data_IF_040254955732
#
_entry.id   IF_040254955732
#
_cell.length_a   1.000
_cell.length_b   1.000
_cell.length_c   1.000
_cell.angle_alpha   90.00
_cell.angle_beta   90.00
_cell.angle_gamma   90.00
#
_symmetry.space_group_name_H-M   'P 1'
#
loop_
_entity.id
_entity.type
_entity.pdbx_description
1 polymer ?
#
# COMPACT_ATOMS: atom_id res chain seq x y z
N UNK A 1 -37.69 8.48 32.73
CA UNK A 1 -36.92 9.63 33.32
C UNK A 1 -35.70 9.16 32.58
N UNK A 2 -35.58 9.95 31.31
CA UNK A 2 -34.12 9.55 30.23
C UNK A 2 -33.25 11.11 29.87
N UNK A 3 -32.05 10.62 31.25
CA UNK A 3 -31.15 11.24 31.65
C UNK A 3 -30.07 10.78 30.13
N UNK A 4 -30.35 11.79 29.08
CA UNK A 4 -29.31 11.76 27.86
C UNK A 4 -27.84 12.89 28.45
N UNK A 5 -27.11 12.69 29.20
CA UNK A 5 -25.82 13.21 29.73
C UNK A 5 -25.03 13.47 28.39
N UNK A 6 -24.91 14.91 27.86
CA UNK A 6 -24.53 15.22 26.45
C UNK A 6 -22.91 15.33 26.58
N UNK A 7 -22.51 14.89 25.64
CA UNK A 7 -21.00 14.69 25.23
C UNK A 7 -20.03 16.00 25.27
N UNK A 8 -19.00 16.41 26.39
CA UNK A 8 -18.35 17.21 26.58
C UNK A 8 -18.09 17.95 24.93
N UNK A 9 -18.33 19.36 24.36
CA UNK A 9 -17.72 19.72 23.05
C UNK A 9 -16.00 20.43 23.49
N UNK A 10 -15.32 19.03 22.98
CA UNK A 10 -13.37 19.98 23.07
C UNK A 10 -13.72 21.05 22.27
N UNK A 11 -13.29 21.94 22.68
CA UNK A 11 -13.31 23.50 22.03
C UNK A 11 -11.29 24.11 21.81
N UNK A 12 -10.96 23.49 20.11
CA UNK A 12 -10.02 23.04 19.92
C UNK A 12 -9.71 24.26 19.36
N UNK A 13 -10.29 26.05 19.90
CA UNK A 13 -9.70 26.87 19.69
C UNK A 13 -8.11 27.21 20.51
N UNK A 14 -7.67 26.88 21.68
CA UNK A 14 -6.80 27.19 22.48
C UNK A 14 -5.53 26.15 22.42
N UNK A 15 -5.28 25.27 21.64
CA UNK A 15 -3.79 24.25 21.20
C UNK A 15 -2.85 24.89 20.74
N UNK A 16 -2.63 25.98 20.05
CA UNK A 16 -1.69 26.53 19.52
C UNK A 16 -0.77 27.64 20.10
N UNK A 17 -0.96 27.61 21.21
CA UNK A 17 0.22 28.30 22.10
C UNK A 17 1.76 27.52 21.87
N UNK A 18 2.53 27.02 20.85
CA UNK A 18 3.85 26.60 21.01
C UNK A 18 4.46 27.83 20.68
N UNK A 19 5.16 27.69 21.84
CA UNK A 19 6.74 28.95 21.32
C UNK A 19 7.43 28.77 20.38
N UNK A 20 7.65 29.89 19.11
CA UNK A 20 8.65 30.33 18.67
C UNK A 20 9.64 29.36 18.66
N UNK A 21 10.31 28.72 17.96
CA UNK A 21 11.52 28.18 17.81
C UNK A 21 12.54 29.19 16.87
N UNK A 22 13.38 29.98 16.99
CA UNK A 22 14.06 31.23 16.15
C UNK A 22 13.76 30.91 14.84
N UNK A 23 13.06 32.35 14.31
CA UNK A 23 13.17 32.32 12.70
C UNK A 23 14.48 32.06 11.98
N UNK A 24 15.04 31.19 11.37
CA UNK A 24 16.40 31.40 10.90
C UNK A 24 15.50 32.26 9.56
N UNK A 25 16.53 33.69 9.38
CA UNK A 25 16.78 34.43 8.75
C UNK A 25 16.62 34.20 7.45
N UNK A 26 16.03 34.37 6.35
CA UNK A 26 15.83 34.18 4.73
C UNK A 26 16.83 34.71 4.01
N UNK A 27 17.88 35.37 4.97
CA UNK A 27 19.36 36.05 4.23
C UNK A 27 20.60 35.12 4.83
N UNK A 28 20.64 34.36 6.34
CA UNK A 28 21.68 33.63 6.46
C UNK A 28 21.00 32.24 5.75
N UNK A 29 20.03 31.93 4.96
CA UNK A 29 20.08 31.00 4.25
C UNK A 29 20.63 31.24 2.86
N UNK A 30 20.76 32.14 2.64
CA UNK A 30 21.37 32.58 1.33
C UNK A 30 23.16 32.47 1.20
N UNK A 31 23.35 32.86 2.83
CA UNK A 31 24.85 33.05 2.81
C UNK A 31 25.35 32.26 2.75
N UNK A 32 24.61 31.22 3.71
CA UNK A 32 25.57 29.93 3.49
C UNK A 32 25.85 28.92 2.37
N UNK A 33 25.07 29.10 1.15
CA UNK A 33 24.86 28.23 0.09
C UNK A 33 25.69 29.12 -0.58
N UNK A 34 26.36 30.28 -0.64
CA UNK A 34 27.07 31.01 -1.31
C UNK A 34 28.83 30.60 -1.24
N UNK A 35 29.05 30.26 -0.02
CA UNK A 35 30.60 29.27 0.12
C UNK A 35 30.96 27.73 -0.47
N UNK A 36 30.40 26.71 -0.96
CA UNK A 36 30.20 26.08 -1.39
C UNK A 36 30.29 25.67 -2.98
N UNK A 37 30.27 26.67 -4.07
CA UNK A 37 30.26 26.58 -5.16
C UNK A 37 31.84 25.88 -5.78
N UNK A 38 32.04 24.76 -5.51
CA UNK A 38 32.98 23.82 -6.12
C UNK A 38 32.28 23.88 -7.50
N UNK A 39 32.82 24.18 -8.78
CA UNK A 39 32.57 24.31 -10.01
C UNK A 39 32.12 22.92 -10.77
N UNK A 40 31.29 22.20 -10.58
CA UNK A 40 31.01 21.21 -11.55
C UNK A 40 30.17 21.84 -12.99
N UNK A 41 30.61 20.99 -13.85
CA UNK A 41 30.31 21.36 -15.18
C UNK A 41 28.85 21.52 -15.18
N UNK A 42 28.56 22.90 -15.72
CA UNK A 42 26.91 22.90 -15.70
C UNK A 42 25.95 22.59 -16.37
N UNK A 43 26.79 21.35 -17.41
CA UNK A 43 25.94 20.54 -18.27
C UNK A 43 25.25 19.39 -18.17
N UNK A 44 25.54 18.78 -17.23
CA UNK A 44 24.83 17.31 -16.72
C UNK A 44 24.14 17.39 -15.36
N UNK A 45 24.14 18.62 -15.00
CA UNK A 45 22.74 19.36 -13.88
C UNK A 45 21.65 19.46 -14.91
N UNK A 46 21.54 19.79 -16.12
CA UNK A 46 20.27 20.25 -16.52
C UNK A 46 19.35 19.10 -16.99
N UNK A 47 19.92 17.86 -17.14
CA UNK A 47 19.20 16.67 -17.76
C UNK A 47 18.56 16.22 -16.34
N UNK A 48 18.97 15.98 -15.50
CA UNK A 48 18.50 15.40 -14.55
C UNK A 48 16.79 15.98 -13.85
N UNK A 49 17.14 17.48 -14.19
CA UNK A 49 15.47 18.11 -14.00
C UNK A 49 14.50 18.44 -15.30
N UNK A 50 14.44 17.32 -15.89
CA UNK A 50 12.99 17.43 -16.88
C UNK A 50 12.24 15.95 -17.13
N UNK A 51 12.60 15.57 -15.96
CA UNK A 51 11.48 14.34 -15.53
C UNK A 51 10.15 14.58 -14.34
N UNK A 52 10.23 16.04 -14.68
CA UNK A 52 8.76 16.54 -13.85
C UNK A 52 7.49 15.47 -14.50
N UNK A 53 7.37 14.52 -13.78
CA UNK A 53 5.82 13.57 -14.53
C UNK A 53 4.59 14.62 -14.47
N UNK A 54 4.08 15.41 -14.77
CA UNK A 54 3.15 15.79 -15.05
C UNK A 54 2.52 15.50 -13.25
N UNK A 55 2.15 16.26 -12.73
CA UNK A 55 1.37 16.18 -11.58
C UNK A 55 -0.28 15.83 -11.81
N UNK A 56 -0.47 14.81 -11.34
CA UNK A 56 -2.31 14.56 -11.93
C UNK A 56 -2.58 15.90 -11.46
N UNK A 57 -3.42 16.59 -11.99
CA UNK A 57 -3.85 18.21 -12.34
C UNK A 57 -5.58 18.45 -11.77
N UNK A 58 -6.01 16.87 -12.18
CA UNK A 58 -7.51 16.95 -11.49
C UNK A 58 -8.12 16.05 -10.34
N UNK A 59 -9.09 15.87 -9.84
CA UNK A 59 -9.67 15.42 -8.79
C UNK A 59 -9.73 13.69 -9.84
N UNK A 60 -9.64 12.60 -9.17
CA UNK A 60 -9.77 11.02 -9.59
C UNK A 60 -10.80 10.74 -8.96
N UNK A 61 -12.01 10.47 -9.39
CA UNK A 61 -12.80 9.36 -8.80
C UNK A 61 -13.52 8.28 -9.48
N UNK A 62 -13.47 6.70 -8.74
CA UNK A 62 -13.02 5.86 -9.32
C UNK A 62 -14.96 5.05 -8.96
N UNK A 63 -15.97 4.94 -9.62
CA UNK A 63 -16.99 4.13 -9.30
C UNK A 63 -16.69 2.52 -8.90
N UNK A 64 -17.95 1.75 -8.68
CA UNK A 64 -17.67 0.24 -8.29
C UNK A 64 -17.47 -0.23 -9.75
N UNK A 65 -17.92 0.05 -10.40
CA UNK A 65 -18.13 -0.33 -11.75
C UNK A 65 -17.12 -0.11 -12.73
N UNK A 66 -16.33 1.09 -12.72
CA UNK A 66 -15.23 1.49 -13.55
C UNK A 66 -14.31 0.84 -12.44
N UNK A 67 -14.30 0.42 -11.38
CA UNK A 67 -12.79 -0.88 -11.50
C UNK A 67 -12.63 -1.85 -11.70
N UNK A 68 -11.36 -2.27 -12.33
CA UNK A 68 -11.50 -3.46 -13.09
C UNK A 68 -11.38 -4.73 -11.85
N UNK A 69 -11.38 -5.85 -12.03
CA UNK A 69 -11.80 -6.93 -11.16
C UNK A 69 -10.83 -7.63 -11.73
N UNK A 70 -10.35 -8.63 -10.89
CA UNK A 70 -8.75 -9.56 -11.13
C UNK A 70 -9.27 -10.47 -9.64
N UNK A 71 -9.31 -12.03 -10.65
CA UNK A 71 -9.08 -12.78 -10.01
C UNK A 71 -7.86 -13.27 -8.85
N UNK A 72 -8.29 -13.55 -7.77
CA UNK A 72 -7.05 -13.43 -7.14
C UNK A 72 -6.12 -15.87 -6.67
N UNK A 73 -5.55 -16.04 -6.96
CA UNK A 73 -4.79 -17.10 -7.14
C UNK A 73 -4.95 -17.79 -5.45
N UNK A 74 -5.89 -18.76 -5.28
CA UNK A 74 -6.72 -19.41 -3.83
C UNK A 74 -8.36 -18.79 -3.91
N UNK A 75 -8.72 -17.88 -4.11
CA UNK A 75 -9.99 -17.90 -4.35
C UNK A 75 -9.89 -16.26 -4.04
N UNK A 76 -11.17 -15.28 -4.60
CA UNK A 76 -10.87 -14.11 -4.02
C UNK A 76 -11.02 -12.90 -5.05
N UNK A 77 -11.58 -11.67 -5.13
CA UNK A 77 -11.46 -10.75 -5.93
C UNK A 77 -10.40 -9.82 -5.48
N UNK A 78 -9.66 -8.87 -6.51
CA UNK A 78 -9.14 -7.79 -6.42
C UNK A 78 -9.57 -6.45 -7.31
N UNK A 79 -10.03 -5.82 -6.56
CA UNK A 79 -10.82 -4.22 -7.70
C UNK A 79 -9.90 -3.24 -7.17
N UNK A 80 -8.83 -2.80 -8.33
CA UNK A 80 -7.95 -2.05 -8.27
C UNK A 80 -8.33 -0.55 -8.32
N UNK A 81 -8.69 0.57 -7.51
CA UNK A 81 -9.63 1.78 -7.34
C UNK A 81 -8.33 2.92 -7.60
N UNK A 82 -7.03 2.55 -7.03
CA UNK A 82 -6.14 3.79 -7.34
C UNK A 82 -5.06 2.81 -8.06
N UNK A 83 -4.42 3.32 -8.74
CA UNK A 83 -2.75 2.78 -9.32
C UNK A 83 -1.91 3.64 -9.07
N UNK A 84 -0.39 3.38 -9.17
CA UNK A 84 0.49 3.71 -9.40
C UNK A 84 0.65 4.70 -10.84
N UNK A 85 0.08 4.41 -11.99
CA UNK A 85 0.05 5.15 -13.24
C UNK A 85 -1.17 6.38 -12.59
N UNK A 86 -1.86 6.61 -11.82
CA UNK A 86 -2.58 7.53 -11.72
C UNK A 86 -2.15 8.65 -10.41
N UNK A 87 -1.36 7.67 -9.70
CA UNK A 87 -0.66 8.56 -8.68
C UNK A 87 0.26 9.08 -8.93
N UNK A 88 1.22 8.91 -9.76
CA UNK A 88 2.78 9.01 -10.35
C UNK A 88 3.83 8.35 -9.38
N UNK A 89 3.56 6.88 -9.10
CA UNK A 89 4.08 6.37 -8.43
C UNK A 89 3.91 6.45 -6.43
N UNK A 90 3.70 7.10 -6.32
CA UNK A 90 3.19 7.42 -5.24
C UNK A 90 2.58 6.76 -4.01
N UNK A 91 1.14 5.93 -4.51
CA UNK A 91 0.26 5.35 -3.97
C UNK A 91 -0.41 3.89 -4.39
N UNK A 92 -0.69 3.10 -3.91
CA UNK A 92 -2.07 2.59 -4.55
C UNK A 92 -3.44 2.05 -3.53
N UNK A 93 -4.00 1.62 -4.20
CA UNK A 93 -5.33 1.04 -2.83
C UNK A 93 -6.28 0.34 -4.07
N UNK A 94 -6.95 -0.94 -2.89
CA UNK A 94 -8.13 -1.56 -3.62
C UNK A 94 -8.89 -1.73 -2.78
N UNK A 95 -9.49 -2.61 -3.52
CA UNK A 95 -10.49 -3.46 -2.43
C UNK A 95 -10.42 -5.05 -2.87
N UNK A 96 -10.33 -5.45 -1.68
CA UNK A 96 -10.49 -6.91 -1.74
C UNK A 96 -11.70 -7.94 -0.73
N UNK A 97 -11.42 -8.98 -1.66
CA UNK A 97 -12.43 -10.08 -1.22
C UNK A 97 -11.67 -11.08 -1.22
N UNK A 98 -11.82 -12.06 -0.47
CA UNK A 98 -10.92 -13.44 0.10
C UNK A 98 -11.84 -14.33 0.11
N UNK A 99 -11.61 -15.21 -0.45
CA UNK A 99 -12.96 -16.57 -0.08
C UNK A 99 -12.46 -17.10 1.43
N UNK A 100 -13.29 -17.89 1.89
CA UNK A 100 -12.36 -19.12 3.08
C UNK A 100 -11.14 -19.82 2.56
N UNK A 101 -10.62 -19.85 3.11
CA UNK A 101 -9.37 -21.05 2.94
C UNK A 101 -8.13 -19.76 2.48
N UNK A 102 -8.47 -18.99 2.01
CA UNK A 102 -7.24 -18.01 1.08
C UNK A 102 -6.25 -17.94 2.08
N UNK A 103 -4.94 -17.55 1.25
CA UNK A 103 -3.68 -17.12 2.24
C UNK A 103 -3.09 -17.44 1.08
N UNK A 104 -2.15 -16.09 1.36
CA UNK A 104 -0.96 -15.64 0.68
C UNK A 104 0.44 -16.41 1.23
N UNK A 105 1.45 -16.78 0.73
CA UNK A 105 2.42 -17.18 1.15
C UNK A 105 3.03 -16.19 2.26
N UNK A 106 3.98 -16.59 3.30
CA UNK A 106 5.11 -16.19 3.45
C UNK A 106 6.19 -14.78 2.85
N UNK A 107 6.01 -13.38 3.43
CA UNK A 107 6.83 -12.32 2.10
C UNK A 107 6.79 -11.50 2.94
N UNK A 108 7.47 -10.21 2.39
CA UNK A 108 8.07 -8.87 2.68
C UNK A 108 8.28 -8.28 1.37
N UNK A 109 7.82 -6.97 1.84
CA UNK A 109 8.00 -6.25 0.69
C UNK A 109 9.31 -4.99 0.58
N UNK A 110 9.97 -5.14 -0.54
CA UNK A 110 11.73 -4.64 -0.14
C UNK A 110 11.29 -3.19 0.11
N UNK A 111 10.38 -2.46 -0.54
CA UNK A 111 10.21 -1.09 -0.70
C UNK A 111 8.78 -0.37 0.00
N UNK A 112 7.73 -1.40 -0.02
CA UNK A 112 6.44 -1.12 -0.14
C UNK A 112 5.89 -0.96 1.44
N UNK A 113 5.21 -0.14 1.93
CA UNK A 113 4.45 0.04 3.20
C UNK A 113 3.64 -0.36 2.75
N UNK A 114 2.59 -1.25 3.51
CA UNK A 114 1.31 -2.09 2.99
C UNK A 114 0.45 -1.63 4.26
N UNK A 115 -0.89 -1.55 3.77
CA UNK A 115 -1.89 -1.22 4.69
C UNK A 115 -3.41 -2.24 4.67
N UNK A 116 -3.75 -2.54 5.94
CA UNK A 116 -4.81 -3.46 5.21
C UNK A 116 -6.60 -2.72 6.59
N UNK A 117 -7.20 -2.48 6.04
CA UNK A 117 -8.40 -1.70 6.68
C UNK A 117 -9.71 -3.11 6.22
N UNK A 118 -9.91 -3.36 7.19
CA UNK A 118 -11.06 -4.21 7.37
C UNK A 118 -12.70 -3.50 7.33
N UNK A 119 -13.27 -4.30 6.10
CA UNK A 119 -14.77 -3.58 5.84
C UNK A 119 -15.47 -4.74 6.70
N UNK A 120 -15.40 -5.96 6.23
CA UNK A 120 -16.80 -7.12 6.75
C UNK A 120 -15.95 -8.55 6.71
N UNK A 121 -16.45 -9.20 7.84
CA UNK A 121 -15.65 -10.28 8.03
C UNK A 121 -14.41 -10.63 8.92
N UNK A 122 -13.62 -11.27 9.14
CA UNK A 122 -12.29 -11.30 9.63
C UNK A 122 -11.37 -11.37 8.61
N UNK A 123 -10.34 -10.83 9.35
CA UNK A 123 -8.77 -11.19 7.95
C UNK A 123 -7.73 -11.31 9.22
N UNK A 124 -7.31 -12.48 8.92
CA UNK A 124 -6.10 -13.27 9.56
C UNK A 124 -4.66 -12.77 8.81
N UNK A 125 -4.13 -11.82 10.00
CA UNK A 125 -2.80 -11.53 9.48
C UNK A 125 -1.57 -12.01 10.55
N UNK A 126 -0.42 -12.85 9.58
CA UNK A 126 0.80 -13.37 10.60
C UNK A 126 1.40 -11.84 9.70
N UNK A 127 1.74 -11.30 11.60
CA UNK A 127 3.45 -10.45 11.64
C UNK A 127 3.54 -10.38 13.10
N UNK A 128 4.99 -9.97 13.20
CA UNK A 128 5.67 -10.03 14.25
C UNK A 128 5.31 -11.34 15.48
N UNK A 129 5.46 -12.79 14.45
CA UNK A 129 5.53 -13.97 14.80
C UNK A 129 4.25 -14.70 15.61
N UNK A 130 3.50 -13.78 14.80
CA UNK A 130 1.90 -14.48 15.46
C UNK A 130 1.13 -14.24 14.24
N UNK A 131 0.09 -14.60 14.75
CA UNK A 131 -1.36 -14.50 13.96
C UNK A 131 -2.30 -13.01 14.66
N UNK A 132 -3.01 -12.70 13.88
CA UNK A 132 -3.76 -11.31 14.27
C UNK A 132 -5.15 -11.66 13.71
N UNK A 133 -6.31 -12.12 14.43
CA UNK A 133 -7.48 -11.94 13.46
C UNK A 133 -8.09 -10.42 13.74
N UNK A 134 -7.66 -9.61 12.32
CA UNK A 134 -8.71 -8.04 12.52
C UNK A 134 -10.24 -8.20 12.29
N UNK A 135 -10.80 -7.48 13.25
CA UNK A 135 -12.50 -7.55 12.51
C UNK A 135 -12.87 -5.94 12.12
N UNK A 136 -14.16 -6.20 11.54
CA UNK A 136 -14.34 -4.63 11.05
C UNK A 136 -13.79 -3.49 12.13
N UNK A 137 -13.41 -1.86 10.86
CA UNK A 137 -12.98 -1.36 11.49
C UNK A 137 -11.11 -1.15 11.95
N UNK A 138 -10.65 -2.25 11.82
CA UNK A 138 -9.44 -2.56 12.31
C UNK A 138 -8.54 -2.42 11.00
N UNK A 139 -7.40 -1.24 11.74
CA UNK A 139 -6.24 -1.10 10.34
C UNK A 139 -4.96 -1.76 10.78
N UNK A 140 -4.60 -2.52 10.37
CA UNK A 140 -3.60 -3.04 10.23
C UNK A 140 -2.12 -2.61 9.14
N UNK A 141 -1.23 -2.37 9.68
CA UNK A 141 0.26 -1.56 8.96
C UNK A 141 1.16 -2.76 8.76
N UNK A 142 1.47 -3.10 7.93
CA UNK A 142 2.85 -4.26 7.64
C UNK A 142 4.15 -3.34 7.01
N UNK A 143 5.10 -3.14 7.96
CA UNK A 143 6.22 -2.30 6.93
C UNK A 143 7.36 -2.45 6.13
N UNK A 144 7.64 -1.98 5.23
CA UNK A 144 8.23 -2.26 3.82
C UNK A 144 9.71 -3.42 4.77
N UNK A 145 9.96 -4.62 4.62
CA UNK A 145 10.69 -5.09 5.10
C UNK A 145 10.69 -6.20 6.15
N UNK A 146 9.00 -6.40 6.63
CA UNK A 146 8.89 -7.14 7.80
C UNK A 146 8.38 -8.11 7.29
N UNK A 147 8.61 -9.37 7.11
CA UNK A 147 7.94 -10.73 6.85
C UNK A 147 6.51 -10.95 7.55
N UNK A 148 5.45 -11.09 6.81
CA UNK A 148 4.09 -11.09 6.68
C UNK A 148 3.48 -12.11 5.65
N UNK A 149 1.89 -12.29 6.25
CA UNK A 149 1.21 -13.10 5.29
C UNK A 149 -0.22 -13.14 6.18
N UNK A 150 -1.04 -13.09 4.93
CA UNK A 150 -2.52 -12.97 5.66
C UNK A 150 -3.06 -13.92 4.59
N UNK A 151 -4.69 -14.13 5.13
CA UNK A 151 -5.49 -14.89 4.50
C UNK A 151 -6.97 -14.64 5.10
N UNK A 152 -7.43 -15.65 4.68
CA UNK A 152 -9.19 -15.92 5.25
C UNK A 152 -9.01 -17.50 6.14
N UNK A 153 -8.97 -17.29 7.47
CA UNK A 153 -9.25 -18.62 8.05
C UNK A 153 -10.08 -18.87 9.10
N UNK A 154 -11.29 -17.92 8.31
CA UNK A 154 -12.84 -18.09 9.06
C UNK A 154 -13.82 -18.70 7.86
N UNK A 155 -14.62 -18.56 8.07
CA UNK A 155 -15.43 -19.63 7.21
C UNK A 155 -16.32 -18.75 6.31
N UNK A 156 -16.47 -17.54 6.55
CA UNK A 156 -16.84 -16.44 5.47
C UNK A 156 -16.20 -15.64 4.89
N UNK A 157 -16.69 -15.15 3.33
CA UNK A 157 -15.43 -14.28 2.80
C UNK A 157 -15.29 -13.10 3.89
N UNK A 158 -13.59 -12.52 3.79
CA UNK A 158 -13.58 -10.89 4.23
C UNK A 158 -13.59 -10.25 3.05
N UNK A 159 -13.95 -8.76 3.81
CA UNK A 159 -14.00 -7.91 2.86
C UNK A 159 -12.70 -6.64 3.26
N UNK A 160 -11.95 -5.70 2.63
CA UNK A 160 -11.05 -4.90 3.48
C UNK A 160 -10.26 -4.64 2.04
N UNK A 161 -10.01 -2.86 2.60
CA UNK A 161 -9.14 -2.13 2.11
C UNK A 161 -7.76 -2.40 1.61
N UNK A 162 -7.15 -3.09 1.11
CA UNK A 162 -5.58 -2.99 0.87
C UNK A 162 -4.73 -1.43 0.02
N UNK A 163 -3.70 -1.14 0.56
CA UNK A 163 -3.07 0.20 0.24
C UNK A 163 -2.01 0.02 0.29
N UNK A 164 -0.60 0.44 -0.59
CA UNK A 164 0.48 0.59 -0.27
C UNK A 164 1.45 1.43 -0.98
N UNK A 165 2.56 1.97 0.06
CA UNK A 165 3.32 3.29 -0.53
C UNK A 165 5.53 2.88 -0.84
N UNK A 166 5.74 3.09 -2.04
CA UNK A 166 5.12 3.49 -3.05
C UNK A 166 4.38 2.49 -3.91
N UNK A 167 3.64 2.98 -5.45
CA UNK A 167 2.96 2.28 -5.33
C UNK A 167 3.80 1.18 -6.65
N UNK A 168 3.40 -0.13 -7.04
CA UNK A 168 3.91 -0.97 -8.18
C UNK A 168 4.17 -2.31 -7.81
N UNK A 169 3.45 -2.83 -6.20
CA UNK A 169 2.53 -3.81 -5.50
C UNK A 169 1.86 -4.54 -6.71
N UNK A 170 0.55 -3.83 -6.74
CA UNK A 170 -0.85 -3.42 -7.30
C UNK A 170 -0.75 -4.12 -9.02
N UNK A 171 1.01 -4.25 -9.54
CA UNK A 171 0.79 -5.12 -10.51
C UNK A 171 0.88 -6.07 -10.60
N UNK A 172 1.11 -7.25 -9.61
CA UNK A 172 0.96 -8.45 -9.16
C UNK A 172 -0.44 -8.70 -9.68
N UNK A 173 -1.46 -8.26 -9.31
CA UNK A 173 -3.07 -8.70 -9.73
C UNK A 173 -3.30 -8.87 -10.94
N UNK A 174 -3.07 -7.59 -12.04
CA UNK A 174 -3.53 -8.06 -13.75
C UNK A 174 -2.78 -8.91 -13.72
N UNK A 175 -1.23 -9.14 -13.22
CA UNK A 175 -0.64 -9.81 -13.88
C UNK A 175 -0.90 -11.86 -14.05
N UNK A 176 -0.88 -11.96 -12.62
CA UNK A 176 -1.75 -13.37 -11.74
C UNK A 176 -2.80 -13.43 -12.48
N UNK A 177 -3.93 -12.46 -12.72
CA UNK A 177 -4.57 -13.00 -13.76
C UNK A 177 -4.91 -13.04 -14.60
N UNK A 178 -3.93 -12.62 -15.73
CA UNK A 178 -3.59 -12.88 -16.78
C UNK A 178 -2.94 -14.45 -17.05
N UNK A 179 -2.08 -14.96 -15.71
CA UNK A 179 -1.17 -15.76 -16.08
C UNK A 179 -2.37 -17.11 -15.47
N UNK A 180 -3.13 -16.85 -14.41
CA UNK A 180 -4.00 -18.33 -14.30
C UNK A 180 -5.09 -18.57 -15.33
N UNK A 181 -5.31 -17.04 -16.59
CA UNK A 181 -5.88 -17.74 -18.17
C UNK A 181 -5.22 -18.59 -18.95
N UNK A 182 -4.15 -18.20 -19.00
CA UNK A 182 -2.85 -18.43 -19.45
C UNK A 182 -2.21 -20.28 -19.71
N UNK A 183 -2.31 -20.20 -18.26
CA UNK A 183 -1.54 -21.72 -17.31
C UNK A 183 -2.44 -22.31 -16.14
N UNK A 184 -2.65 -23.70 -16.37
CA UNK A 184 -3.16 -24.14 -14.89
C UNK A 184 -2.49 -24.06 -13.70
N UNK A 185 -3.07 -22.80 -12.63
CA UNK A 185 -2.29 -23.05 -11.11
C UNK A 185 -1.82 -24.27 -10.56
N UNK A 186 -0.43 -24.09 -10.05
CA UNK A 186 -0.35 -25.55 -9.07
C UNK A 186 0.88 -26.01 -10.08
N UNK A 187 0.80 -25.82 -11.60
CA UNK A 187 2.45 -26.72 -12.29
C UNK A 187 3.52 -25.98 -12.10
N UNK A 188 4.36 -26.58 -12.35
CA UNK A 188 6.16 -26.76 -12.18
C UNK A 188 6.13 -25.37 -12.98
N UNK A 189 5.66 -24.84 -14.19
CA UNK A 189 5.78 -23.91 -15.45
C UNK A 189 5.10 -22.80 -14.63
N UNK A 190 4.10 -22.90 -13.65
CA UNK A 190 2.80 -21.74 -13.39
C UNK A 190 3.89 -21.10 -12.24
N UNK A 191 4.33 -22.06 -11.42
CA UNK A 191 4.62 -21.53 -9.84
C UNK A 191 6.27 -20.36 -10.64
N UNK A 192 6.92 -21.20 -11.82
CA UNK A 192 8.32 -20.45 -12.29
C UNK A 192 7.57 -19.26 -12.67
N UNK A 193 6.52 -19.11 -13.63
CA UNK A 193 6.40 -18.00 -14.36
C UNK A 193 5.76 -16.87 -12.85
N UNK A 194 5.02 -17.30 -11.87
CA UNK A 194 4.20 -16.54 -10.85
C UNK A 194 5.01 -15.78 -10.15
N UNK A 195 6.54 -16.89 -9.18
CA UNK A 195 7.59 -15.99 -9.02
C UNK A 195 8.72 -15.07 -9.47
N UNK A 196 8.48 -15.17 -11.24
CA UNK A 196 9.31 -14.15 -11.64
C UNK A 196 8.38 -12.86 -11.64
N UNK A 197 7.06 -12.84 -11.79
CA UNK A 197 5.87 -11.78 -11.56
C UNK A 197 6.20 -10.96 -10.22
N UNK A 198 6.16 -12.38 -8.81
CA UNK A 198 6.22 -11.56 -8.01
C UNK A 198 7.18 -10.39 -7.48
N UNK A 199 8.32 -11.41 -7.81
CA UNK A 199 9.76 -10.71 -8.14
C UNK A 199 9.78 -9.13 -8.80
N UNK A 200 9.27 -9.08 -9.89
CA UNK A 200 9.08 -7.72 -10.19
C UNK A 200 7.90 -7.48 -9.48
N UNK A 201 7.60 -7.58 -8.50
CA UNK A 201 6.23 -6.78 -8.23
C UNK A 201 6.77 -6.62 -6.75
N UNK A 202 8.16 -6.02 -6.15
CA UNK A 202 8.14 -6.07 -4.55
C UNK A 202 7.72 -6.53 -4.20
N UNK A 203 8.04 -8.19 -4.51
CA UNK A 203 7.76 -9.05 -3.45
C UNK A 203 8.65 -10.51 -3.13
N UNK A 204 9.17 -10.56 -1.92
CA UNK A 204 10.28 -11.15 -1.77
C UNK A 204 9.34 -12.70 -0.90
N UNK A 205 9.07 -13.57 -1.11
CA UNK A 205 8.53 -14.82 -1.01
C UNK A 205 9.55 -15.77 -0.32
N UNK A 206 9.44 -16.02 1.14
CA UNK A 206 9.75 -16.55 2.39
C UNK A 206 9.69 -18.19 2.33
N UNK A 207 8.27 -18.29 2.21
CA UNK A 207 7.91 -20.22 2.09
C UNK A 207 6.16 -20.02 2.50
N UNK A 208 6.09 -20.78 2.65
CA UNK A 208 4.05 -21.21 2.91
C UNK A 208 4.29 -20.28 4.45
N UNK A 209 3.10 -19.58 4.34
CA UNK A 209 2.50 -19.14 5.57
C UNK A 209 2.57 -19.92 6.98
N UNK A 210 3.41 -19.24 8.28
CA UNK A 210 3.62 -20.28 9.09
C UNK A 210 1.53 -20.80 9.79
N UNK A 211 1.70 -22.40 10.23
CA UNK A 211 0.94 -22.71 10.66
C UNK A 211 0.26 -22.42 11.63
#
# INVERSE_FOLDING_TARGET
MNDRNPTPRVNIAGVFHATNPTRLNRRRFLEVLSAAAIALPLKESFAMQTVMQEKATSATIVTPEEAHVYNMLGGGEARLLMTGERTNGEWWMGRFREDPGFMTQLHYHPNTDEQVYVLEGTLSVYADDKWHELGPGTLGTLPRGKPHAQGNRSDKPVHFIGSGAPSGFENLFPAVDDLMRRMKPGTPEFIAEFKKIAARCDIVQLGPAPK
#
